data_IF_379767765938
#
_entry.id   IF_379767765938
#
_cell.length_a   1.000
_cell.length_b   1.000
_cell.length_c   1.000
_cell.angle_alpha   90.00
_cell.angle_beta   90.00
_cell.angle_gamma   90.00
#
_symmetry.space_group_name_H-M   'P 1'
#
loop_
_entity.id
_entity.type
_entity.pdbx_description
1 polymer ?
#
# COMPACT_ATOMS: atom_id res chain seq x y z
N UNK A 1 -6.71 -12.17 0.47
CA UNK A 1 -7.06 -11.62 2.48
C UNK A 1 -5.97 -10.66 3.10
N UNK A 2 -4.47 -10.62 2.47
CA UNK A 2 -3.66 -10.38 3.00
C UNK A 2 -3.54 -8.63 3.34
N UNK A 3 -4.13 -8.63 1.91
CA UNK A 3 -3.98 -6.38 1.78
C UNK A 3 -5.28 -6.34 2.65
N UNK A 4 -6.03 -6.93 3.18
CA UNK A 4 -7.09 -6.24 4.14
C UNK A 4 -7.03 -6.17 5.37
N UNK A 5 -5.81 -7.75 5.75
CA UNK A 5 -5.33 -7.73 6.90
C UNK A 5 -4.21 -6.38 7.58
N UNK A 6 -3.57 -6.31 6.42
CA UNK A 6 -2.78 -4.55 6.55
C UNK A 6 -3.56 -3.65 6.55
N UNK A 7 -4.86 -3.08 5.63
CA UNK A 7 -5.80 -2.21 6.03
C UNK A 7 -6.07 -1.98 7.03
N UNK A 8 -7.12 -2.91 7.88
CA UNK A 8 -7.47 -3.09 9.31
C UNK A 8 -6.22 -2.57 9.94
N UNK A 9 -5.45 -3.26 10.16
CA UNK A 9 -4.37 -3.02 11.17
C UNK A 9 -3.74 -1.63 11.07
N UNK A 10 -3.48 -1.11 9.71
CA UNK A 10 -3.55 0.02 9.55
C UNK A 10 -4.58 1.41 9.90
N UNK A 11 -5.97 0.92 9.74
CA UNK A 11 -6.79 1.86 10.46
C UNK A 11 -7.11 1.80 11.81
N UNK A 12 -7.20 0.48 12.69
CA UNK A 12 -6.88 0.06 14.09
C UNK A 12 -5.73 1.21 14.42
N UNK A 13 -4.42 0.71 14.32
CA UNK A 13 -3.46 1.18 14.71
C UNK A 13 -3.17 2.98 14.87
N UNK A 14 -4.05 3.48 13.52
CA UNK A 14 -4.38 4.72 13.70
C UNK A 14 -5.32 5.82 14.55
N UNK A 15 -6.35 4.74 14.55
CA UNK A 15 -7.47 4.58 16.12
C UNK A 15 -7.24 4.87 16.98
N UNK A 16 -6.52 4.02 17.55
CA UNK A 16 -5.58 3.69 18.67
C UNK A 16 -4.81 4.65 18.96
N UNK A 17 -3.80 5.34 18.23
CA UNK A 17 -2.95 6.74 18.28
C UNK A 17 -3.67 7.68 18.53
N UNK A 18 -5.01 7.95 17.61
CA UNK A 18 -5.53 9.00 18.08
C UNK A 18 -6.31 9.08 19.12
N UNK A 19 -6.91 7.99 19.76
CA UNK A 19 -7.68 7.46 21.24
C UNK A 19 -6.40 7.95 22.33
N UNK A 20 -5.59 7.23 22.71
CA UNK A 20 -4.41 8.05 23.19
C UNK A 20 -3.88 9.30 23.36
N UNK A 21 -3.64 9.95 22.21
CA UNK A 21 -2.97 11.00 22.28
C UNK A 21 -3.54 11.98 22.46
N UNK A 22 -2.79 13.26 23.56
CA UNK A 22 -3.41 14.71 23.64
C UNK A 22 -3.63 15.52 22.62
N UNK A 23 -3.13 14.73 21.07
CA UNK A 23 -3.29 15.69 19.99
C UNK A 23 -4.66 15.66 19.14
N UNK A 24 -5.32 14.63 19.78
CA UNK A 24 -6.28 14.15 19.70
C UNK A 24 -7.69 15.68 19.27
N UNK A 25 -7.07 16.72 19.55
CA UNK A 25 -7.61 17.87 19.56
C UNK A 25 -7.82 18.93 18.76
N UNK A 26 -6.76 18.40 18.09
CA UNK A 26 -5.73 19.89 17.18
C UNK A 26 -6.74 19.57 15.55
N UNK A 27 -7.92 19.03 15.56
CA UNK A 27 -8.49 19.91 13.99
C UNK A 27 -8.47 18.10 13.17
N UNK A 28 -8.88 18.36 11.99
CA UNK A 28 -9.20 17.16 10.87
C UNK A 28 -8.05 17.02 10.08
N UNK A 29 -7.37 18.05 9.90
CA UNK A 29 -5.67 17.48 9.22
C UNK A 29 -4.80 16.67 9.85
N UNK A 30 -5.11 16.51 11.46
CA UNK A 30 -4.27 15.78 12.14
C UNK A 30 -4.52 14.30 12.35
N UNK A 31 -5.86 14.65 11.93
CA UNK A 31 -6.85 13.13 11.97
C UNK A 31 -6.51 12.25 10.41
N UNK A 32 -7.03 13.32 9.52
CA UNK A 32 -6.23 12.35 8.55
C UNK A 32 -4.67 12.21 7.94
N UNK A 33 -4.29 12.91 8.43
CA UNK A 33 -2.42 12.62 8.37
C UNK A 33 -2.37 12.02 9.13
N UNK A 34 -2.86 11.60 10.33
CA UNK A 34 -2.79 10.43 11.02
C UNK A 34 -2.61 9.01 10.57
N UNK A 35 -4.19 9.03 10.02
CA UNK A 35 -4.84 7.64 9.22
C UNK A 35 -3.83 7.50 8.17
N UNK A 36 -3.17 8.27 7.27
CA UNK A 36 -2.51 8.25 6.19
C UNK A 36 -0.75 7.38 6.44
N UNK A 37 -0.80 8.13 7.45
CA UNK A 37 1.02 7.91 8.35
C UNK A 37 1.10 5.73 8.30
N UNK A 38 -0.28 6.18 8.88
CA UNK A 38 -0.29 4.04 9.41
C UNK A 38 -0.39 3.81 7.75
N UNK A 39 -1.48 4.23 6.64
CA UNK A 39 -1.73 3.57 5.76
C UNK A 39 0.24 3.24 4.94
N UNK A 40 0.78 4.46 4.46
CA UNK A 40 2.23 4.54 4.59
C UNK A 40 3.11 3.52 5.31
N UNK A 41 2.78 3.73 6.67
CA UNK A 41 4.07 2.63 7.31
C UNK A 41 3.44 1.31 7.35
N UNK A 42 2.27 0.53 7.69
CA UNK A 42 1.62 -0.81 7.67
C UNK A 42 1.06 -0.94 6.50
N UNK A 43 0.27 -0.12 5.45
CA UNK A 43 -0.03 -1.17 4.58
C UNK A 43 0.59 -0.87 3.50
N UNK A 44 1.19 0.07 3.05
CA UNK A 44 2.68 -0.28 2.03
C UNK A 44 3.91 -0.29 2.86
N UNK A 45 4.38 -0.17 4.15
CA UNK A 45 5.71 -0.57 4.48
C UNK A 45 5.89 -1.95 4.89
N UNK A 46 5.18 -2.42 5.92
CA UNK A 46 4.94 -3.84 6.66
C UNK A 46 4.49 -5.32 5.56
N UNK A 47 3.28 -4.65 4.96
CA UNK A 47 2.84 -5.33 3.92
C UNK A 47 3.89 -6.17 2.70
N UNK A 48 4.63 -4.91 2.26
CA UNK A 48 5.72 -4.76 1.21
C UNK A 48 7.17 -5.53 1.58
N UNK A 49 7.73 -5.44 2.96
CA UNK A 49 8.21 -6.76 3.70
C UNK A 49 7.92 -7.59 3.60
N UNK A 50 6.62 -7.49 4.00
CA UNK A 50 5.96 -9.64 4.02
C UNK A 50 5.58 -9.96 2.70
N UNK A 51 5.20 -8.98 1.55
CA UNK A 51 5.21 -9.70 0.17
C UNK A 51 6.77 -9.84 -0.36
N UNK A 52 7.52 -9.00 -0.38
CA UNK A 52 8.73 -9.31 -0.44
C UNK A 52 9.55 -10.48 -0.07
N UNK A 53 8.84 -10.87 1.30
CA UNK A 53 9.50 -11.75 1.75
C UNK A 53 8.73 -13.72 1.19
N UNK A 54 7.85 -13.14 0.89
CA UNK A 54 7.02 -14.19 0.17
C UNK A 54 7.79 -14.97 -1.28
N UNK A 55 7.60 -13.45 -2.10
CA UNK A 55 8.31 -13.68 -3.61
C UNK A 55 9.71 -14.60 -3.58
N UNK A 56 10.71 -13.68 -2.83
CA UNK A 56 11.78 -13.95 -2.67
C UNK A 56 12.27 -15.84 -2.52
N UNK A 57 11.73 -15.86 -0.55
CA UNK A 57 12.09 -17.12 -0.03
C UNK A 57 10.62 -18.08 -0.31
N UNK A 58 9.46 -17.76 -0.80
CA UNK A 58 8.16 -18.77 -1.27
C UNK A 58 7.59 -18.43 -2.01
N UNK A 59 8.70 -18.40 -3.51
CA UNK A 59 7.87 -18.18 -4.84
C UNK A 59 7.20 -19.08 -5.61
N UNK A 60 7.20 -20.21 -5.13
CA UNK A 60 6.32 -21.38 -5.53
C UNK A 60 5.13 -21.40 -4.54
N UNK A 61 4.61 -21.03 -3.20
CA UNK A 61 3.50 -20.28 -2.60
C UNK A 61 3.10 -19.51 -3.53
N UNK A 62 3.81 -18.46 -3.71
CA UNK A 62 3.30 -16.89 -3.88
C UNK A 62 2.69 -16.77 -5.26
N UNK A 63 3.49 -17.49 -6.48
CA UNK A 63 3.06 -17.76 -7.85
C UNK A 63 1.36 -18.89 -7.94
N UNK A 64 1.29 -19.77 -7.34
CA UNK A 64 0.66 -20.80 -6.57
C UNK A 64 -0.70 -20.03 -5.96
N UNK A 65 -0.83 -19.19 -5.26
CA UNK A 65 -1.75 -18.18 -4.89
C UNK A 65 -2.31 -17.28 -5.90
N UNK A 66 -1.71 -16.41 -6.91
CA UNK A 66 -2.37 -16.05 -7.48
C UNK A 66 -2.48 -16.84 -9.35
N UNK A 67 -2.49 -17.91 -9.16
CA UNK A 67 -2.37 -19.25 -10.15
C UNK A 67 -1.66 -18.91 -11.65
N UNK A 68 -0.73 -18.31 -11.20
CA UNK A 68 0.39 -18.46 -12.15
C UNK A 68 1.67 -19.05 -12.01
N UNK A 69 2.36 -19.40 -13.42
CA UNK A 69 3.28 -20.21 -13.50
C UNK A 69 4.86 -19.86 -12.75
N UNK A 70 5.13 -20.41 -11.83
CA UNK A 70 6.58 -19.93 -11.08
C UNK A 70 7.64 -19.61 -11.97
N UNK A 71 8.35 -18.43 -11.94
CA UNK A 71 9.47 -18.18 -12.60
C UNK A 71 10.59 -17.28 -12.05
N UNK A 72 11.74 -17.01 -12.00
CA UNK A 72 12.50 -16.46 -12.00
C UNK A 72 12.35 -15.03 -11.78
N UNK A 73 11.38 -14.55 -12.09
CA UNK A 73 11.05 -13.61 -11.91
C UNK A 73 10.45 -12.77 -10.74
N UNK A 74 10.15 -14.25 -9.51
CA UNK A 74 9.46 -13.84 -8.38
C UNK A 74 10.24 -13.50 -7.75
N UNK A 75 11.49 -13.11 -7.72
CA UNK A 75 13.05 -12.72 -7.23
C UNK A 75 12.35 -10.86 -7.82
N UNK A 76 12.62 -10.62 -8.93
CA UNK A 76 12.71 -9.21 -9.02
C UNK A 76 10.96 -8.64 -8.61
N UNK A 77 10.26 -9.25 -8.74
CA UNK A 77 9.07 -8.86 -7.76
C UNK A 77 9.07 -8.49 -6.69
N UNK A 78 10.08 -9.47 -6.05
CA UNK A 78 10.27 -9.17 -4.41
C UNK A 78 10.96 -7.96 -4.27
N UNK A 79 11.61 -7.80 -5.23
CA UNK A 79 12.84 -6.99 -4.71
C UNK A 79 12.30 -4.97 -5.15
N UNK A 80 11.29 -5.66 -5.55
CA UNK A 80 10.33 -4.04 -6.29
C UNK A 80 9.31 -3.80 -5.12
N UNK A 81 8.79 -5.18 -4.10
CA UNK A 81 7.91 -5.30 -2.78
C UNK A 81 8.67 -4.71 -1.86
N UNK A 82 10.12 -5.05 -1.88
CA UNK A 82 11.17 -4.90 -0.88
C UNK A 82 11.32 -2.80 -0.69
N UNK A 83 11.41 -2.63 -1.83
CA UNK A 83 12.07 -1.52 -2.69
C UNK A 83 10.28 -0.86 -1.75
N UNK A 84 9.31 -0.58 -2.06
CA UNK A 84 7.60 0.03 -2.27
C UNK A 84 7.98 -0.02 -0.37
N UNK A 85 8.44 -1.45 0.13
CA UNK A 85 8.15 -1.58 1.74
C UNK A 85 9.01 -0.60 2.21
N UNK A 86 10.27 -0.55 1.71
CA UNK A 86 11.51 0.38 2.80
C UNK A 86 10.92 1.75 2.41
N UNK A 87 10.37 2.03 1.75
CA UNK A 87 10.01 3.78 1.33
C UNK A 87 8.62 3.47 2.30
N UNK A 88 7.94 3.16 2.14
CA UNK A 88 6.39 2.64 3.31
C UNK A 88 7.36 3.23 4.68
N UNK A 89 8.10 2.36 5.38
CA UNK A 89 8.94 2.69 6.53
C UNK A 89 9.67 4.01 6.89
N UNK A 90 9.61 4.79 5.96
CA UNK A 90 10.73 5.46 6.19
C UNK A 90 9.80 6.41 6.05
N UNK A 91 8.68 6.79 5.57
CA UNK A 91 7.41 7.78 5.83
C UNK A 91 7.21 8.02 7.80
N UNK A 92 8.10 7.27 8.36
CA UNK A 92 7.75 7.71 9.71
C UNK A 92 8.80 8.80 10.11
N UNK A 93 9.41 8.63 8.71
CA UNK A 93 10.93 9.66 9.30
C UNK A 93 10.70 10.93 8.56
N UNK A 94 10.30 10.42 7.44
CA UNK A 94 10.65 11.35 5.89
C UNK A 94 9.42 12.22 5.73
N UNK A 95 8.97 12.81 5.19
CA UNK A 95 7.37 13.33 5.68
C UNK A 95 7.51 14.48 3.85
N UNK A 96 6.16 14.92 3.50
CA UNK A 96 6.18 16.20 2.50
C UNK A 96 6.46 15.35 0.98
N UNK A 97 7.50 15.66 0.55
CA UNK A 97 7.69 15.39 -0.65
C UNK A 97 7.96 13.89 -0.61
N UNK A 98 8.74 13.45 0.35
CA UNK A 98 9.21 11.91 0.73
C UNK A 98 7.57 10.96 -0.04
N UNK A 99 6.47 11.71 1.30
CA UNK A 99 5.39 11.03 1.27
C UNK A 99 5.02 10.49 -0.19
N UNK A 100 5.03 11.78 -1.19
CA UNK A 100 4.27 11.95 -2.23
C UNK A 100 4.94 10.61 -3.38
N UNK A 101 6.18 11.04 -3.13
CA UNK A 101 7.23 9.94 -3.93
C UNK A 101 6.79 8.63 -3.98
N UNK A 102 6.31 8.44 -2.45
CA UNK A 102 6.27 6.55 -1.58
C UNK A 102 4.91 6.38 -2.77
N UNK A 103 4.02 7.40 -2.05
CA UNK A 103 2.95 7.14 -2.60
C UNK A 103 2.48 6.76 -4.70
N UNK A 104 3.41 7.77 -5.29
CA UNK A 104 3.33 7.59 -6.76
C UNK A 104 3.95 6.05 -7.03
N UNK A 105 4.83 5.81 -6.25
CA UNK A 105 5.71 4.52 -6.36
C UNK A 105 5.42 3.18 -6.01
N UNK A 106 4.55 3.57 -5.01
CA UNK A 106 3.30 2.41 -4.80
C UNK A 106 2.07 2.08 -5.49
N UNK A 107 2.08 3.63 -6.27
CA UNK A 107 0.69 3.63 -7.53
C UNK A 107 0.89 3.08 -8.79
N UNK A 108 2.34 2.72 -8.91
CA UNK A 108 2.45 2.62 -10.54
C UNK A 108 2.70 1.29 -9.94
N UNK A 109 3.22 0.66 -9.55
CA UNK A 109 3.49 -0.55 -8.95
C UNK A 109 2.44 -1.58 -9.07
N UNK A 110 1.18 -1.02 -7.80
CA UNK A 110 0.20 -1.79 -7.87
C UNK A 110 -0.67 -1.66 -9.03
N UNK A 111 -1.07 -0.64 -9.64
CA UNK A 111 -1.55 -0.45 -10.52
C UNK A 111 -1.70 -0.94 -11.47
N UNK A 112 0.17 -1.54 -12.01
CA UNK A 112 0.77 -1.98 -12.86
C UNK A 112 0.70 -3.56 -12.87
N UNK A 113 0.47 -4.56 -11.39
CA UNK A 113 0.33 -5.54 -11.01
C UNK A 113 -1.22 -5.88 -11.22
N UNK A 114 -1.92 -4.88 -10.94
CA UNK A 114 -3.37 -5.03 -11.73
C UNK A 114 -3.95 -5.00 -12.98
N UNK A 115 -3.27 -4.56 -13.60
CA UNK A 115 -3.62 -4.58 -15.02
C UNK A 115 -2.62 -6.20 -15.22
N UNK A 116 -1.90 -6.87 -14.70
CA UNK A 116 -1.74 -8.28 -14.87
C UNK A 116 -2.58 -9.13 -14.24
N UNK A 117 -3.16 -8.77 -13.18
CA UNK A 117 -4.39 -9.82 -12.94
C UNK A 117 -5.34 -9.48 -13.86
N UNK A 118 -5.73 -8.35 -14.41
CA UNK A 118 -6.83 -8.36 -15.47
C UNK A 118 -6.77 -9.29 -16.38
N UNK A 119 -5.28 -8.85 -16.91
CA UNK A 119 -5.15 -9.65 -18.00
C UNK A 119 -5.63 -11.09 -17.93
N UNK A 120 -4.78 -11.82 -16.88
CA UNK A 120 -5.36 -12.98 -16.13
C UNK A 120 -6.10 -13.71 -16.45
N UNK A 121 -7.10 -12.91 -15.43
CA UNK A 121 -8.89 -12.76 -15.37
C UNK A 121 -9.73 -12.83 -16.76
N UNK A 122 -8.91 -12.10 -17.50
CA UNK A 122 -9.82 -11.91 -18.73
C UNK A 122 -9.81 -13.33 -20.04
N UNK A 123 -8.21 -12.67 -20.36
CA UNK A 123 -7.76 -14.02 -21.21
C UNK A 123 -7.13 -15.47 -20.84
N UNK A 124 -7.36 -15.77 -19.91
CA UNK A 124 -6.87 -16.97 -19.24
C UNK A 124 -7.96 -17.93 -18.16
N UNK A 125 -9.15 -17.17 -18.08
CA UNK A 125 -10.22 -17.23 -17.24
C UNK A 125 -9.52 -17.64 -15.67
N UNK A 126 -8.39 -17.25 -14.68
CA UNK A 126 -7.65 -16.96 -13.67
C UNK A 126 -8.73 -16.44 -12.45
N UNK A 127 -9.30 -17.49 -11.56
CA UNK A 127 -10.07 -16.89 -10.95
C UNK A 127 -9.67 -17.18 -8.99
N UNK A 128 -8.57 -17.44 -9.23
CA UNK A 128 -7.60 -17.24 -7.99
C UNK A 128 -7.55 -16.90 -7.21
N UNK A 129 -7.76 -17.19 -5.99
CA UNK A 129 -8.08 -15.93 -4.98
C UNK A 129 -7.39 -14.86 -5.06
N UNK A 130 -6.60 -14.54 -4.95
CA UNK A 130 -5.47 -13.65 -4.98
C UNK A 130 -5.15 -13.33 -6.60
N UNK A 131 -5.95 -13.44 -7.81
CA UNK A 131 -5.72 -13.09 -8.77
C UNK A 131 -7.11 -12.06 -9.05
N UNK A 132 -8.28 -11.98 -8.27
CA UNK A 132 -9.10 -11.47 -9.07
C UNK A 132 -10.12 -11.27 -7.17
N UNK A 133 -11.16 -10.94 -7.37
CA UNK A 133 -12.35 -10.58 -6.12
C UNK A 133 -11.98 -9.46 -5.39
N UNK A 134 -11.76 -9.68 -4.04
CA UNK A 134 -11.19 -8.75 -3.43
C UNK A 134 -9.94 -8.43 -3.37
N UNK A 135 -9.29 -8.77 -3.35
CA UNK A 135 -7.79 -8.89 -3.81
C UNK A 135 -7.28 -7.95 -5.09
N UNK A 136 -8.20 -7.43 -6.22
CA UNK A 136 -8.18 -6.87 -7.26
C UNK A 136 -8.36 -5.70 -7.07
N UNK A 137 -9.61 -5.78 -5.98
CA UNK A 137 -10.53 -4.52 -5.73
C UNK A 137 -9.47 -3.96 -4.83
N UNK A 138 -8.80 -4.20 -3.81
CA UNK A 138 -7.34 -3.18 -2.93
C UNK A 138 -6.66 -2.79 -3.98
N UNK A 139 -6.20 -3.62 -4.81
CA UNK A 139 -4.79 -3.70 -5.66
C UNK A 139 -5.07 -2.40 -6.51
N UNK A 140 -6.54 -1.68 -7.20
CA UNK A 140 -7.03 -0.66 -7.74
C UNK A 140 -7.01 0.44 -6.74
N UNK A 141 -7.77 0.17 -5.49
CA UNK A 141 -8.85 1.36 -4.90
C UNK A 141 -7.67 1.93 -3.67
N UNK A 142 -6.61 1.13 -3.19
CA UNK A 142 -5.99 1.18 -2.23
C UNK A 142 -4.53 2.57 -2.45
N UNK A 143 -4.32 1.94 -3.52
CA UNK A 143 -3.05 3.21 -4.22
C UNK A 143 -3.34 4.37 -4.60
N UNK A 144 -4.48 4.62 -4.40
CA UNK A 144 -5.75 5.68 -5.70
C UNK A 144 -5.91 6.26 -4.82
N UNK A 145 -6.19 5.51 -3.56
CA UNK A 145 -7.07 6.38 -2.12
C UNK A 145 -5.55 7.22 -1.33
N UNK A 146 -4.66 6.52 -1.23
CA UNK A 146 -3.60 6.99 -0.51
C UNK A 146 -2.49 7.94 -1.40
N UNK A 147 -2.63 8.06 -2.69
CA UNK A 147 -2.10 8.92 -3.54
C UNK A 147 -3.07 10.10 -3.31
N UNK A 148 -4.33 10.03 -3.39
CA UNK A 148 -5.12 10.79 -3.09
C UNK A 148 -5.12 11.74 -2.14
N UNK A 149 -4.82 10.68 -0.96
CA UNK A 149 -4.84 11.29 0.44
C UNK A 149 -3.70 12.14 0.75
N UNK A 150 -2.63 11.89 -0.03
CA UNK A 150 -1.04 12.32 0.07
C UNK A 150 -1.53 13.80 -0.67
N UNK A 151 -2.02 14.23 -1.75
CA UNK A 151 -2.28 14.79 -2.45
C UNK A 151 -3.06 15.80 -1.69
N UNK A 152 -3.98 15.49 -1.20
CA UNK A 152 -5.31 16.22 -0.43
C UNK A 152 -4.44 16.68 0.53
N UNK A 153 -4.07 16.56 1.69
CA UNK A 153 -3.02 17.09 2.75
C UNK A 153 -2.02 17.67 2.33
N UNK A 154 -1.49 17.72 1.65
CA UNK A 154 -0.22 18.52 0.93
C UNK A 154 -1.39 19.70 0.20
N UNK A 155 -2.31 19.87 -0.37
CA UNK A 155 -2.84 21.21 -1.31
C UNK A 155 -3.22 21.84 0.20
N UNK A 156 -3.98 21.07 1.41
CA UNK A 156 -4.53 22.04 2.77
C UNK A 156 -3.27 22.29 3.66
N UNK A 157 -2.16 21.96 3.07
CA UNK A 157 -0.67 22.43 3.82
C UNK A 157 -0.04 23.73 3.43
N UNK A 158 -0.43 23.83 2.18
CA UNK A 158 0.06 24.83 1.25
C UNK A 158 -0.61 25.83 1.50
N UNK A 159 -2.03 25.86 1.50
CA UNK A 159 -3.38 26.79 1.53
C UNK A 159 -2.93 27.41 3.21
N UNK A 160 -2.43 26.78 3.80
CA UNK A 160 -2.42 27.59 5.26
C UNK A 160 -1.08 28.52 5.18
N UNK A 161 0.02 27.96 4.54
CA UNK A 161 1.28 28.20 4.48
C UNK A 161 0.86 29.87 3.86
N UNK A 162 0.34 30.21 3.53
CA UNK A 162 0.13 31.27 1.84
C UNK A 162 -1.26 32.33 2.86
N UNK A 163 -1.68 32.03 3.83
CA UNK A 163 -2.07 32.98 5.03
C UNK A 163 -1.74 33.19 6.43
#
# INVERSE_FOLDING_TARGET
MLQVFFAVLALVAASVHLAVSRKRRSGGITVITTFLLYLLFIYVGLMGIFTAYYHVFRPIAASASIGWATSPYEYEVGMADLTIGVLGILCLKFRDNFWLATAIANAVWLLGDAVGHIWQLVLHNNHAENNSGIFLIFELLMPLLILGLVIYCRRLTLDRGMR
#
